data_IF_517093296216
#
_entry.id   IF_517093296216
#
_cell.length_a   1.000
_cell.length_b   1.000
_cell.length_c   1.000
_cell.angle_alpha   90.00
_cell.angle_beta   90.00
_cell.angle_gamma   90.00
#
_symmetry.space_group_name_H-M   'P 1'
#
loop_
_entity.id
_entity.type
_entity.pdbx_description
1 polymer ?
#
# COMPACT_ATOMS: atom_id res chain seq x y z
N UNK A 1 -15.73 -16.58 -16.19
CA UNK A 1 -15.09 -15.37 -15.12
C UNK A 1 -16.48 -14.59 -14.40
N UNK A 2 -16.56 -14.03 -13.55
CA UNK A 2 -17.48 -12.91 -13.01
C UNK A 2 -17.07 -11.86 -14.01
N UNK A 3 -17.68 -10.90 -14.46
CA UNK A 3 -17.36 -9.42 -14.44
C UNK A 3 -17.21 -8.91 -13.55
N UNK A 4 -16.09 -8.18 -13.77
CA UNK A 4 -15.86 -7.01 -13.20
C UNK A 4 -17.25 -5.93 -12.64
N UNK A 5 -17.07 -5.28 -11.30
CA UNK A 5 -18.22 -4.43 -10.86
C UNK A 5 -17.90 -3.09 -11.43
N UNK A 6 -19.06 -2.46 -11.91
CA UNK A 6 -18.85 -1.05 -12.83
C UNK A 6 -18.06 -0.02 -11.97
N UNK A 7 -17.51 0.28 -12.58
CA UNK A 7 -16.66 1.63 -11.10
C UNK A 7 -17.59 2.24 -10.56
N UNK A 8 -18.69 3.26 -11.40
CA UNK A 8 -19.15 4.05 -11.01
C UNK A 8 -19.90 4.13 -9.84
N UNK A 9 -20.56 2.43 -9.75
CA UNK A 9 -21.22 1.93 -8.84
C UNK A 9 -20.64 1.97 -7.50
N UNK A 10 -19.08 1.27 -7.40
CA UNK A 10 -18.29 1.15 -7.01
C UNK A 10 -18.00 2.42 -6.24
N UNK A 11 -18.01 3.64 -6.58
CA UNK A 11 -17.45 5.22 -6.08
C UNK A 11 -19.01 6.01 -5.55
N UNK A 12 -20.25 5.34 -6.03
CA UNK A 12 -21.11 6.11 -5.84
C UNK A 12 -21.43 5.19 -4.17
N UNK A 13 -21.14 3.75 -4.28
CA UNK A 13 -21.46 2.75 -2.71
C UNK A 13 -20.43 3.32 -1.61
N UNK A 14 -19.85 4.19 -1.99
CA UNK A 14 -18.61 4.38 -1.03
C UNK A 14 -19.71 5.13 0.26
N UNK A 15 -20.91 6.17 0.03
CA UNK A 15 -21.14 7.04 0.81
C UNK A 15 -20.45 8.33 1.01
N UNK A 16 -19.22 8.55 0.46
CA UNK A 16 -18.70 10.02 0.93
C UNK A 16 -19.31 11.26 0.49
N UNK A 17 -18.83 11.87 1.48
CA UNK A 17 -19.34 13.43 1.09
C UNK A 17 -18.55 13.89 -0.25
N UNK A 18 -19.36 14.54 -1.17
CA UNK A 18 -18.70 14.83 -2.41
C UNK A 18 -17.43 16.16 -2.20
N UNK A 19 -17.30 16.73 -1.10
CA UNK A 19 -16.10 17.59 -0.48
C UNK A 19 -14.91 16.63 -0.09
N UNK A 20 -15.52 15.27 0.26
CA UNK A 20 -14.07 14.65 0.99
C UNK A 20 -13.19 14.43 -0.31
N UNK A 21 -12.04 14.40 0.14
CA UNK A 21 -10.63 14.62 -0.34
C UNK A 21 -10.81 12.82 -1.37
N UNK A 22 -10.97 11.73 -0.66
CA UNK A 22 -11.22 10.35 -1.24
C UNK A 22 -12.15 10.16 -2.04
N UNK A 23 -13.51 10.63 -2.12
CA UNK A 23 -14.38 10.99 -3.35
C UNK A 23 -13.87 11.76 -4.53
N UNK A 24 -12.85 13.07 -4.27
CA UNK A 24 -12.53 14.41 -5.01
C UNK A 24 -11.50 12.66 -6.01
N UNK A 25 -10.51 12.20 -5.86
CA UNK A 25 -9.74 10.95 -6.24
C UNK A 25 -10.31 9.74 -7.12
N UNK A 26 -11.32 9.32 -6.21
CA UNK A 26 -12.33 8.53 -7.00
C UNK A 26 -12.79 8.68 -8.14
N UNK A 27 -13.26 10.07 -8.34
CA UNK A 27 -13.84 10.79 -9.59
C UNK A 27 -12.94 11.04 -10.58
N UNK A 28 -11.88 11.21 -10.00
CA UNK A 28 -10.64 11.45 -11.00
C UNK A 28 -10.37 10.04 -11.61
N UNK A 29 -10.38 8.68 -11.14
CA UNK A 29 -10.04 7.80 -11.41
C UNK A 29 -11.03 7.10 -12.43
N UNK A 30 -12.03 7.25 -12.03
CA UNK A 30 -13.23 7.18 -12.91
C UNK A 30 -12.75 7.72 -14.39
N UNK A 31 -12.60 9.11 -14.60
CA UNK A 31 -12.32 9.55 -15.77
C UNK A 31 -11.42 8.74 -15.96
N UNK A 32 -10.38 8.19 -15.78
CA UNK A 32 -8.94 7.85 -15.94
C UNK A 32 -8.85 6.15 -16.44
N UNK A 33 -10.01 5.89 -16.18
CA UNK A 33 -10.10 3.90 -16.77
C UNK A 33 -10.18 4.02 -18.09
N UNK A 34 -10.56 4.82 -19.06
CA UNK A 34 -10.56 5.00 -20.58
C UNK A 34 -8.87 5.11 -21.27
N UNK A 35 -7.85 5.41 -20.28
CA UNK A 35 -6.89 5.53 -20.34
C UNK A 35 -5.58 4.30 -19.95
N UNK A 36 -6.25 3.46 -19.04
CA UNK A 36 -5.94 2.16 -18.44
C UNK A 36 -5.69 1.40 -19.54
N UNK A 37 -4.51 0.09 -19.63
CA UNK A 37 -4.70 -0.80 -19.98
C UNK A 37 -6.32 -1.75 -20.41
N UNK A 38 -6.37 -2.39 -21.24
CA UNK A 38 -7.45 -3.55 -21.36
C UNK A 38 -6.70 -4.85 -21.20
N UNK A 39 -7.69 -6.37 -21.04
CA UNK A 39 -7.72 -6.99 -20.45
C UNK A 39 -7.05 -8.01 -21.89
N UNK A 40 -7.18 -7.43 -22.86
CA UNK A 40 -7.15 -8.13 -24.46
C UNK A 40 -5.64 -8.78 -24.32
N UNK A 41 -5.44 -10.56 -24.26
CA UNK A 41 -4.55 -10.85 -24.56
C UNK A 41 -3.57 -11.08 -23.41
N UNK A 42 -4.00 -10.82 -21.97
CA UNK A 42 -3.93 -11.23 -20.68
C UNK A 42 -4.07 -12.81 -20.97
N UNK A 43 -3.24 -13.69 -19.87
CA UNK A 43 -3.81 -15.15 -19.53
C UNK A 43 -3.56 -14.71 -18.30
N UNK A 44 -4.87 -15.00 -16.93
CA UNK A 44 -4.84 -14.93 -16.09
C UNK A 44 -4.58 -17.01 -15.81
N UNK A 45 -3.09 -16.76 -14.71
CA UNK A 45 -3.48 -17.77 -14.36
C UNK A 45 -3.93 -17.95 -12.90
N UNK A 46 -4.25 -19.15 -12.79
CA UNK A 46 -4.86 -19.59 -11.06
C UNK A 46 -3.52 -19.58 -10.43
N UNK A 47 -3.49 -18.55 -9.50
CA UNK A 47 -2.54 -18.25 -8.39
C UNK A 47 -3.44 -18.70 -7.39
N UNK A 48 -2.10 -19.71 -5.77
CA UNK A 48 -3.15 -19.99 -4.61
C UNK A 48 -2.82 -19.15 -3.63
N UNK A 49 -4.03 -18.40 -3.27
CA UNK A 49 -3.67 -17.83 -2.20
C UNK A 49 -2.61 -18.21 -1.04
N UNK A 50 -2.56 -19.20 -0.66
CA UNK A 50 -2.11 -19.90 0.36
C UNK A 50 -0.70 -20.00 0.45
N UNK A 51 0.12 -19.39 -0.65
CA UNK A 51 1.23 -19.10 -1.03
C UNK A 51 1.88 -17.61 -0.88
N UNK A 52 3.17 -17.13 -0.34
CA UNK A 52 3.57 -16.07 -0.36
C UNK A 52 4.34 -15.86 -1.41
N UNK A 53 4.23 -14.52 -2.04
CA UNK A 53 4.37 -13.92 -2.78
C UNK A 53 5.79 -13.31 -3.31
N UNK A 54 6.43 -12.63 -3.67
CA UNK A 54 7.89 -12.13 -3.71
C UNK A 54 7.43 -10.09 -2.26
N UNK A 55 6.68 -10.09 -2.50
CA UNK A 55 6.27 -8.57 -1.44
C UNK A 55 5.86 -9.19 0.24
N UNK A 56 5.40 -10.29 -0.03
CA UNK A 56 5.21 -10.85 1.93
C UNK A 56 6.54 -11.50 1.86
N UNK A 57 7.04 -12.24 1.30
CA UNK A 57 8.40 -12.91 1.25
C UNK A 57 9.75 -11.46 1.89
N UNK A 58 9.69 -10.61 0.86
CA UNK A 58 10.94 -9.70 1.44
C UNK A 58 10.54 -9.28 3.05
N UNK A 59 9.32 -9.14 3.21
CA UNK A 59 8.87 -8.37 4.15
C UNK A 59 8.76 -8.96 5.54
N UNK A 60 8.78 -10.71 5.28
CA UNK A 60 8.89 -11.64 6.09
C UNK A 60 10.44 -11.98 6.58
N UNK A 61 11.49 -11.74 5.44
CA UNK A 61 12.79 -11.58 5.15
C UNK A 61 13.31 -10.48 6.48
N UNK A 62 12.59 -9.52 5.65
CA UNK A 62 13.37 -8.19 7.07
C UNK A 62 12.89 -8.44 8.25
N UNK A 63 11.46 -8.76 8.79
CA UNK A 63 11.26 -9.06 10.41
C UNK A 63 11.59 -10.10 10.38
N UNK A 64 12.60 -11.26 10.15
CA UNK A 64 13.24 -12.19 10.60
C UNK A 64 14.28 -11.75 10.84
N UNK A 65 15.00 -10.94 10.47
CA UNK A 65 16.49 -10.40 10.47
C UNK A 65 16.42 -9.09 11.40
N UNK A 66 16.02 -8.63 10.74
CA UNK A 66 15.97 -6.79 11.70
C UNK A 66 14.67 -6.74 13.11
N UNK A 67 13.87 -7.94 12.76
CA UNK A 67 13.03 -7.45 13.96
C UNK A 67 12.08 -7.23 13.38
N UNK A 68 11.59 -6.21 12.22
CA UNK A 68 10.45 -5.51 11.42
C UNK A 68 10.54 -5.18 10.23
N UNK A 69 9.68 -5.22 9.42
CA UNK A 69 9.66 -4.76 8.12
C UNK A 69 9.51 -3.38 7.61
N UNK A 70 10.09 -2.91 6.46
CA UNK A 70 9.61 -1.03 5.95
C UNK A 70 9.07 -1.37 5.10
N UNK A 71 8.04 -0.79 4.69
CA UNK A 71 7.93 -0.49 2.80
C UNK A 71 7.97 1.50 3.33
N UNK A 72 9.27 1.62 2.12
CA UNK A 72 9.49 2.54 2.06
C UNK A 72 8.71 3.61 1.02
N UNK A 73 7.81 4.91 0.60
CA UNK A 73 6.81 5.15 -0.25
C UNK A 73 7.22 6.15 -0.57
N UNK A 74 7.48 6.45 -2.14
CA UNK A 74 7.62 7.38 -3.01
C UNK A 74 6.28 8.06 -3.67
N UNK A 75 6.27 9.35 -3.35
CA UNK A 75 5.06 9.97 -4.02
C UNK A 75 5.67 11.99 -3.82
N UNK A 76 5.15 12.29 -4.99
CA UNK A 76 5.49 13.72 -5.93
C UNK A 76 4.20 14.74 -4.63
N UNK A 77 3.44 14.37 -4.27
CA UNK A 77 2.87 15.51 -3.64
C UNK A 77 1.29 14.35 -3.06
N UNK A 78 0.67 15.21 -2.29
CA UNK A 78 -0.74 14.71 -1.46
C UNK A 78 -1.92 15.45 -1.36
N UNK A 79 -3.20 15.26 -1.16
CA UNK A 79 -4.48 16.08 -1.54
C UNK A 79 -4.39 17.50 -0.07
N UNK A 80 -3.32 16.95 0.78
CA UNK A 80 -3.61 17.94 2.04
C UNK A 80 -2.85 18.78 1.82
N UNK A 81 -1.78 18.21 1.35
CA UNK A 81 -0.48 19.33 0.98
C UNK A 81 0.38 20.22 -0.12
N UNK A 82 -0.59 19.65 -1.16
CA UNK A 82 -0.28 19.86 -2.29
C UNK A 82 1.19 19.15 -3.18
N UNK A 83 2.23 19.78 -3.33
CA UNK A 83 3.19 19.11 -4.60
C UNK A 83 4.35 19.02 -3.43
N UNK A 84 5.14 18.40 -3.27
CA UNK A 84 6.25 18.67 -2.25
C UNK A 84 7.08 19.26 -2.93
N UNK A 85 7.98 20.17 -2.54
CA UNK A 85 9.06 20.60 -3.38
C UNK A 85 10.17 20.09 -4.11
N UNK A 86 10.56 20.44 -5.53
CA UNK A 86 11.37 19.37 -6.19
C UNK A 86 12.13 19.02 -5.55
N UNK A 87 11.96 17.49 -5.14
CA UNK A 87 12.88 16.88 -4.25
C UNK A 87 13.65 16.06 -5.16
N UNK A 88 14.93 15.04 -4.62
CA UNK A 88 15.83 13.83 -5.13
C UNK A 88 14.94 13.27 -6.10
N UNK A 89 15.70 12.95 -6.97
CA UNK A 89 15.12 12.48 -8.49
C UNK A 89 14.76 11.36 -7.93
N UNK A 90 13.37 10.29 -8.51
CA UNK A 90 13.29 8.78 -7.93
C UNK A 90 14.00 8.10 -7.90
N UNK A 91 15.52 8.10 -8.69
CA UNK A 91 16.29 6.88 -8.37
C UNK A 91 16.92 6.80 -6.96
N UNK A 92 17.15 8.35 -7.18
CA UNK A 92 18.41 8.39 -6.17
C UNK A 92 17.33 8.37 -4.86
N UNK A 93 16.27 9.05 -4.66
CA UNK A 93 15.17 8.57 -3.36
C UNK A 93 15.08 7.14 -3.47
N UNK A 94 14.83 6.24 -4.41
CA UNK A 94 15.35 4.65 -4.11
C UNK A 94 15.78 3.97 -3.84
N UNK A 95 17.45 4.56 -4.03
CA UNK A 95 18.64 4.18 -3.85
C UNK A 95 18.49 3.90 -2.22
N UNK A 96 18.19 5.23 -1.41
CA UNK A 96 18.59 6.10 -0.20
C UNK A 96 17.66 5.22 0.65
N UNK A 97 16.53 4.65 0.09
CA UNK A 97 15.68 3.91 0.63
C UNK A 97 16.27 2.22 0.86
N UNK A 98 16.61 1.87 -0.24
CA UNK A 98 17.34 0.56 -0.61
C UNK A 98 18.37 0.63 0.91
N UNK A 99 19.56 1.39 0.80
CA UNK A 99 20.66 1.20 1.32
C UNK A 99 20.09 1.86 3.09
N UNK A 100 18.85 2.35 3.49
CA UNK A 100 18.77 2.54 4.06
C UNK A 100 17.90 1.38 5.14
N UNK A 101 17.77 0.08 4.32
CA UNK A 101 16.90 -0.99 4.72
C UNK A 101 15.54 -0.70 4.57
N UNK A 102 14.88 -0.14 3.48
CA UNK A 102 13.37 -0.57 2.99
C UNK A 102 13.64 -1.99 2.32
N UNK A 103 12.51 -2.95 3.07
CA UNK A 103 11.91 -4.38 2.74
C UNK A 103 11.67 -4.31 1.09
N UNK A 104 10.67 -3.70 0.77
CA UNK A 104 9.66 -3.04 -0.12
C UNK A 104 9.73 -1.52 -0.26
N UNK A 105 9.35 -1.59 -2.11
CA UNK A 105 8.90 0.21 -2.29
C UNK A 105 7.15 0.22 -2.03
N UNK A 106 6.54 1.47 -1.97
CA UNK A 106 5.51 1.92 -2.69
C UNK A 106 5.68 3.41 -3.17
N UNK A 107 4.77 2.89 -4.57
CA UNK A 107 4.98 3.71 -5.38
C UNK A 107 3.46 4.21 -5.33
N UNK A 108 3.44 5.70 -5.49
CA UNK A 108 2.15 6.32 -6.02
C UNK A 108 2.32 6.36 -7.19
N UNK A 109 0.43 6.20 -7.78
CA UNK A 109 0.34 6.02 -9.11
C UNK A 109 -0.85 6.82 -9.80
N UNK A 110 -1.23 7.72 -8.80
CA UNK A 110 -2.40 8.23 -8.78
C UNK A 110 -1.84 9.83 -9.33
N UNK A 111 -2.11 10.07 -10.66
CA UNK A 111 -1.62 11.26 -11.21
C UNK A 111 -1.80 12.98 -10.54
N UNK A 112 -2.99 12.75 -10.53
CA UNK A 112 -3.55 14.23 -10.02
C UNK A 112 -3.45 14.94 -8.30
N UNK A 113 -3.56 14.19 -7.86
CA UNK A 113 -3.44 14.89 -6.23
C UNK A 113 -2.10 13.82 -5.43
N UNK A 114 -1.61 13.00 -5.92
CA UNK A 114 -0.28 12.72 -5.80
C UNK A 114 0.71 12.83 -7.13
N UNK A 115 0.75 13.55 -7.52
CA UNK A 115 1.65 13.17 -8.82
C UNK A 115 2.40 12.47 -9.07
N UNK A 116 1.13 10.98 -8.88
CA UNK A 116 1.76 9.45 -9.19
C UNK A 116 2.14 9.10 -10.38
N UNK A 117 2.80 8.21 -10.86
CA UNK A 117 2.56 7.25 -11.89
C UNK A 117 3.18 5.80 -12.30
N UNK A 118 2.47 5.25 -12.65
CA UNK A 118 2.62 3.62 -12.75
C UNK A 118 4.07 3.36 -13.84
N UNK A 119 4.63 4.22 -14.44
CA UNK A 119 6.17 4.54 -14.90
C UNK A 119 6.97 4.63 -14.05
N UNK A 120 7.17 5.51 -12.83
CA UNK A 120 7.71 4.94 -11.38
C UNK A 120 8.06 3.46 -11.40
N UNK A 121 7.40 2.79 -11.02
CA UNK A 121 6.98 1.36 -10.41
C UNK A 121 8.18 0.91 -11.66
N UNK A 122 8.11 0.62 -13.00
CA UNK A 122 8.99 0.22 -13.55
C UNK A 122 10.31 0.45 -13.40
N UNK A 123 10.75 2.07 -12.97
CA UNK A 123 12.27 2.21 -12.89
C UNK A 123 12.68 1.82 -11.45
N UNK A 124 11.85 1.87 -10.47
CA UNK A 124 11.84 1.18 -9.53
C UNK A 124 11.98 -0.08 -9.41
N UNK A 125 11.64 -1.17 -10.28
CA UNK A 125 11.17 -1.89 -10.67
C UNK A 125 13.43 -2.61 -10.72
N UNK A 126 13.57 -2.03 -11.41
CA UNK A 126 15.42 -2.34 -11.86
C UNK A 126 16.61 -1.98 -10.74
N UNK A 127 15.65 -2.04 -9.58
CA UNK A 127 16.73 -1.83 -8.28
C UNK A 127 16.47 -3.46 -7.97
N UNK A 128 15.73 -4.16 -8.60
CA UNK A 128 15.42 -5.77 -7.79
C UNK A 128 14.62 -5.21 -6.34
N UNK A 129 13.90 -4.57 -5.78
CA UNK A 129 13.27 -4.28 -4.40
C UNK A 129 11.80 -4.71 -5.22
N UNK A 130 11.04 -5.42 -4.44
CA UNK A 130 9.49 -5.59 -4.60
C UNK A 130 8.79 -4.35 -4.50
N UNK A 131 7.88 -3.97 -5.11
CA UNK A 131 6.95 -2.74 -5.09
C UNK A 131 5.66 -3.10 -5.31
N UNK A 132 5.03 -2.17 -4.06
CA UNK A 132 3.20 -1.53 -4.14
C UNK A 132 3.12 -1.19 -4.96
N UNK A 133 2.08 -1.38 -5.86
CA UNK A 133 1.11 -0.40 -6.65
C UNK A 133 0.36 0.36 -5.69
N UNK A 134 0.74 1.32 -5.41
CA UNK A 134 -0.52 1.87 -4.49
C UNK A 134 -1.22 3.20 -5.22
N UNK A 135 -2.55 3.04 -5.54
CA UNK A 135 -3.32 3.53 -6.42
C UNK A 135 -5.02 3.58 -5.86
N UNK A 136 -5.57 3.63 -6.52
CA UNK A 136 -7.37 3.49 -6.24
C UNK A 136 -7.99 2.85 -7.29
N UNK A 137 -7.62 1.13 -6.70
CA UNK A 137 -7.58 0.62 -7.70
C UNK A 137 -9.66 0.13 -7.55
N UNK A 138 -10.14 0.54 -8.99
CA UNK A 138 -11.37 0.66 -9.29
C UNK A 138 -12.15 -0.16 -10.23
N UNK A 139 -11.19 -0.86 -11.11
CA UNK A 139 -11.08 -1.31 -12.48
C UNK A 139 -10.34 -2.67 -12.42
N UNK A 140 -10.67 -3.20 -13.55
CA UNK A 140 -9.39 -4.37 -14.42
C UNK A 140 -8.15 -3.33 -14.57
N UNK A 141 -8.67 -2.54 -15.21
CA UNK A 141 -7.61 -1.72 -16.03
C UNK A 141 -6.45 -1.54 -14.75
N UNK A 142 -6.93 -0.76 -13.53
CA UNK A 142 -5.93 -0.38 -12.78
C UNK A 142 -5.10 -2.09 -12.13
N UNK A 143 -5.40 -3.00 -12.26
CA UNK A 143 -5.19 -4.32 -11.70
C UNK A 143 -4.04 -4.64 -13.44
N UNK A 144 -4.36 -4.26 -14.56
CA UNK A 144 -3.56 -4.59 -15.37
C UNK A 144 -2.25 -3.77 -15.44
N UNK A 145 -2.81 -2.30 -15.31
CA UNK A 145 -1.53 -1.73 -15.29
C UNK A 145 -0.47 -1.69 -14.24
N UNK A 146 -1.39 -2.16 -13.29
CA UNK A 146 -0.34 -2.69 -11.99
C UNK A 146 0.75 -3.70 -12.08
N UNK A 147 -0.16 -4.87 -12.79
CA UNK A 147 0.61 -5.97 -13.12
C UNK A 147 1.86 -5.78 -14.36
N UNK A 148 1.43 -4.79 -15.47
CA UNK A 148 2.35 -4.36 -16.52
C UNK A 148 3.11 -3.31 -16.17
N UNK A 149 2.96 -2.61 -14.99
CA UNK A 149 4.08 -1.83 -14.41
C UNK A 149 5.24 -2.93 -13.65
N UNK A 150 5.10 -4.11 -13.27
CA UNK A 150 6.27 -5.00 -12.96
C UNK A 150 5.92 -5.01 -11.02
N UNK A 151 4.90 -4.37 -10.85
CA UNK A 151 4.55 -4.36 -8.83
C UNK A 151 4.42 -6.18 -8.83
N UNK A 152 4.72 -6.37 -7.61
CA UNK A 152 4.68 -7.14 -7.48
C UNK A 152 3.56 -7.38 -6.14
N UNK A 153 2.99 -6.02 -5.36
CA UNK A 153 1.81 -6.33 -4.87
C UNK A 153 0.77 -4.84 -5.63
N UNK A 154 -0.51 -5.04 -4.78
CA UNK A 154 -1.51 -4.10 -5.30
C UNK A 154 -2.38 -3.57 -3.85
N UNK A 155 -2.44 -2.37 -3.68
CA UNK A 155 -3.75 -1.42 -2.60
C UNK A 155 -5.13 -1.61 -3.10
N UNK A 156 -6.08 -2.62 -2.14
CA UNK A 156 -6.84 -2.64 -2.31
C UNK A 156 -7.39 -2.16 -0.80
N UNK A 157 -7.91 -1.10 -1.69
CA UNK A 157 -9.17 -0.57 0.12
C UNK A 157 -10.10 -0.45 0.31
N UNK A 158 -10.71 -1.88 1.01
CA UNK A 158 -11.93 -2.27 1.95
C UNK A 158 -13.14 -1.14 1.64
N UNK A 159 -12.49 -0.27 1.91
CA UNK A 159 -13.97 1.03 2.56
C UNK A 159 -14.37 0.94 0.89
N UNK A 160 -13.62 1.04 -0.08
CA UNK A 160 -14.08 1.51 -1.33
C UNK A 160 -14.81 0.29 -2.00
N UNK A 161 -14.35 -1.11 -1.76
CA UNK A 161 -14.37 -1.76 -3.04
C UNK A 161 -15.36 -2.62 -2.20
N UNK A 162 -15.84 -2.67 -0.61
CA UNK A 162 -16.74 -3.12 0.18
C UNK A 162 -16.89 -5.11 -0.23
N UNK A 163 -17.71 -5.28 -0.38
CA UNK A 163 -18.21 -6.79 -0.90
C UNK A 163 -17.60 -7.00 -1.92
N UNK A 164 -16.60 -6.57 -3.21
CA UNK A 164 -16.37 -6.55 -4.17
C UNK A 164 -14.44 -6.69 -3.93
N UNK A 165 -14.14 -6.68 -2.66
CA UNK A 165 -12.59 -6.84 -1.91
C UNK A 165 -12.22 -8.29 -2.41
N UNK A 166 -13.31 -9.21 -2.41
CA UNK A 166 -12.69 -10.35 -2.43
C UNK A 166 -12.99 -10.66 -3.32
N UNK A 167 -13.26 -10.53 -4.85
CA UNK A 167 -13.00 -10.47 -6.14
C UNK A 167 -12.31 -10.13 -6.78
N UNK A 168 -11.81 -8.74 -6.05
CA UNK A 168 -10.60 -7.82 -6.88
C UNK A 168 -9.52 -8.78 -6.16
N UNK A 169 -9.19 -9.06 -4.84
CA UNK A 169 -8.54 -9.88 -4.32
C UNK A 169 -7.75 -10.92 -5.32
N UNK A 170 -8.94 -11.68 -5.33
CA UNK A 170 -9.00 -13.01 -6.68
C UNK A 170 -8.31 -12.71 -8.13
N UNK A 171 -8.21 -11.46 -8.34
CA UNK A 171 -8.62 -11.34 -9.70
C UNK A 171 -6.90 -10.60 -9.96
N UNK A 172 -6.03 -10.02 -8.96
CA UNK A 172 -4.69 -9.21 -8.47
C UNK A 172 -4.19 -10.64 -8.57
N UNK A 173 -4.38 -11.64 -7.63
CA UNK A 173 -3.70 -12.96 -7.47
C UNK A 173 -3.68 -13.75 -8.94
N UNK A 174 -4.72 -13.97 -9.64
CA UNK A 174 -4.62 -14.19 -10.92
C UNK A 174 -3.89 -13.32 -12.31
N UNK A 175 -3.56 -12.28 -11.70
CA UNK A 175 -2.03 -11.57 -12.17
C UNK A 175 -0.89 -11.50 -11.50
N UNK A 176 -0.68 -12.40 -10.64
CA UNK A 176 0.35 -12.59 -9.89
C UNK A 176 0.87 -11.50 -9.08
N UNK A 177 0.03 -10.38 -8.70
CA UNK A 177 -0.34 -9.47 -7.46
C UNK A 177 -0.86 -10.00 -6.32
N UNK A 178 0.56 -9.33 -5.21
CA UNK A 178 -0.36 -9.99 -4.12
C UNK A 178 -1.19 -8.65 -3.62
N UNK A 179 -2.36 -9.46 -2.96
CA UNK A 179 -3.23 -8.09 -2.90
C UNK A 179 -2.67 -7.75 -1.36
N UNK A 180 -2.82 -6.59 -0.33
CA UNK A 180 -2.46 -5.24 0.28
C UNK A 180 -4.00 -4.94 0.43
N UNK A 181 -4.45 -5.88 1.21
CA UNK A 181 -6.26 -5.27 1.52
C UNK A 181 -5.66 -4.06 2.79
N UNK A 182 -6.61 -2.67 2.57
CA UNK A 182 -5.85 -1.50 3.37
C UNK A 182 -7.72 -1.23 3.96
N UNK A 183 -7.73 -1.17 5.27
CA UNK A 183 -8.27 -1.10 6.26
C UNK A 183 -8.37 -0.08 6.66
N UNK A 184 -9.37 0.76 7.59
CA UNK A 184 -9.61 2.07 8.18
C UNK A 184 -10.19 1.82 8.95
N UNK A 185 -11.36 1.04 9.70
CA UNK A 185 -11.43 0.73 10.91
C UNK A 185 -12.13 -0.99 11.17
N UNK A 186 -12.12 -1.56 12.06
CA UNK A 186 -12.32 -2.98 12.66
C UNK A 186 -13.58 -3.47 12.47
N UNK A 187 -14.65 -2.52 11.54
CA UNK A 187 -15.95 -3.24 10.93
C UNK A 187 -15.41 -3.74 9.32
N UNK A 188 -14.37 -3.27 9.24
CA UNK A 188 -13.90 -3.60 7.86
C UNK A 188 -12.84 -5.16 7.80
N UNK A 189 -12.98 -5.73 9.42
CA UNK A 189 -12.55 -6.84 9.05
C UNK A 189 -13.26 -7.75 8.36
N UNK A 190 -14.10 -8.41 8.44
CA UNK A 190 -14.90 -9.56 7.61
C UNK A 190 -14.41 -9.22 6.06
N UNK A 191 -14.17 -7.84 5.59
CA UNK A 191 -13.89 -7.95 4.07
C UNK A 191 -12.49 -8.54 3.92
N UNK A 192 -11.55 -8.02 4.73
CA UNK A 192 -9.96 -8.66 4.57
C UNK A 192 -10.04 -10.31 4.40
N UNK A 193 -11.06 -10.61 5.53
CA UNK A 193 -10.87 -12.18 5.96
C UNK A 193 -11.60 -12.64 4.75
N UNK A 194 -12.96 -12.09 4.60
CA UNK A 194 -13.14 -12.78 2.83
C UNK A 194 -12.34 -13.01 2.07
N UNK A 195 -11.45 -12.24 1.85
CA UNK A 195 -10.80 -11.57 0.64
C UNK A 195 -9.41 -12.79 0.83
N UNK A 196 -9.08 -13.69 2.03
CA UNK A 196 -7.96 -14.41 2.52
C UNK A 196 -7.04 -13.19 2.25
N UNK A 197 -6.75 -12.42 3.05
CA UNK A 197 -5.98 -11.29 2.63
C UNK A 197 -4.93 -11.77 3.90
N UNK A 198 -3.04 -12.01 2.85
CA UNK A 198 -2.11 -12.35 3.83
C UNK A 198 -1.30 -10.97 4.00
N UNK A 199 -1.73 -9.58 3.40
CA UNK A 199 -0.99 -8.55 3.61
C UNK A 199 -2.19 -7.81 4.06
N UNK A 200 -2.36 -7.28 5.07
CA UNK A 200 -3.31 -6.59 5.68
C UNK A 200 -2.68 -5.35 6.38
N UNK A 201 -3.72 -4.21 5.87
CA UNK A 201 -2.67 -2.62 5.96
C UNK A 201 -3.88 -2.02 7.07
N UNK A 202 -3.18 -1.29 8.13
CA UNK A 202 -4.49 0.04 8.42
C UNK A 202 -3.73 0.95 8.44
N UNK A 203 -4.50 2.16 7.82
CA UNK A 203 -4.48 3.37 7.78
C UNK A 203 -5.08 4.20 9.05
N UNK A 204 -4.30 4.50 9.60
CA UNK A 204 -4.10 5.57 10.52
C UNK A 204 -4.84 6.75 10.42
N UNK A 205 -4.61 7.39 8.82
CA UNK A 205 -5.24 8.63 8.15
C UNK A 205 -6.99 8.45 7.93
N UNK A 206 -7.42 8.78 8.49
CA UNK A 206 -9.00 9.00 8.21
C UNK A 206 -9.01 9.55 6.91
N UNK A 207 -9.28 9.22 5.68
CA UNK A 207 -9.28 9.31 4.29
C UNK A 207 -10.41 10.48 4.25
N UNK A 208 -11.68 11.09 5.34
CA UNK A 208 -12.63 11.84 4.75
C UNK A 208 -12.23 13.18 5.63
N UNK A 209 -11.64 12.65 7.06
CA UNK A 209 -11.40 14.13 7.62
C UNK A 209 -9.59 14.50 7.96
N UNK A 210 -8.85 13.45 7.40
CA UNK A 210 -7.26 13.14 7.93
C UNK A 210 -7.13 13.16 9.46
N UNK A 211 -7.51 13.14 9.95
CA UNK A 211 -7.52 13.22 11.50
C UNK A 211 -6.60 11.43 11.50
N UNK A 212 -5.58 11.92 12.37
CA UNK A 212 -4.78 10.68 12.71
C UNK A 212 -5.11 9.92 13.76
N UNK A 213 -5.53 8.55 13.74
CA UNK A 213 -6.16 7.11 15.18
C UNK A 213 -6.08 6.04 14.29
N UNK A 214 -5.53 5.04 15.05
CA UNK A 214 -5.79 3.95 14.25
C UNK A 214 -5.75 2.83 15.72
N UNK A 215 -7.15 1.93 15.43
CA UNK A 215 -6.67 0.89 16.32
C UNK A 215 -5.44 -0.22 16.81
N UNK A 216 -5.43 -0.85 18.00
CA UNK A 216 -4.07 -1.46 18.36
C UNK A 216 -4.30 -2.58 17.40
N UNK A 217 -2.67 -3.58 17.35
CA UNK A 217 -2.41 -4.33 16.53
C UNK A 217 -3.43 -5.62 16.95
N UNK A 218 -3.67 -5.86 18.47
CA UNK A 218 -4.59 -7.06 18.82
C UNK A 218 -5.46 -7.52 18.20
N UNK A 219 -6.99 -6.54 18.20
CA UNK A 219 -8.21 -6.86 17.13
C UNK A 219 -7.25 -7.66 15.61
N UNK A 220 -6.79 -7.32 15.12
CA UNK A 220 -6.18 -7.58 13.91
C UNK A 220 -5.48 -9.24 14.08
N UNK A 221 -4.63 -8.66 15.21
CA UNK A 221 -3.76 -10.06 14.72
C UNK A 221 -4.77 -11.69 15.26
N UNK A 222 -5.59 -10.83 16.13
CA UNK A 222 -7.32 -11.92 16.80
C UNK A 222 -7.61 -12.50 15.48
N UNK A 223 -8.16 -11.53 14.58
CA UNK A 223 -8.68 -12.12 13.47
C UNK A 223 -8.03 -12.69 11.97
N UNK A 224 -6.30 -12.20 12.02
CA UNK A 224 -5.67 -12.40 11.07
C UNK A 224 -3.93 -13.03 11.79
N UNK A 225 -4.24 -14.11 12.07
CA UNK A 225 -2.78 -14.70 12.87
C UNK A 225 -1.93 -14.97 11.87
N UNK A 226 -1.68 -15.13 10.72
CA UNK A 226 -0.50 -15.41 10.06
C UNK A 226 -0.53 -14.50 9.02
N UNK A 227 -1.15 -13.32 9.02
CA UNK A 227 -1.23 -12.57 7.86
C UNK A 227 0.16 -11.53 8.37
N UNK A 228 0.40 -10.92 7.50
CA UNK A 228 1.52 -9.14 7.95
C UNK A 228 0.91 -8.16 8.58
N UNK A 229 0.79 -7.78 9.24
CA UNK A 229 0.04 -6.09 9.60
C UNK A 229 0.60 -5.16 9.36
N UNK A 230 0.08 -4.45 8.54
CA UNK A 230 1.04 -2.95 8.34
C UNK A 230 0.52 -2.15 8.62
N UNK A 231 1.13 -1.30 9.26
CA UNK A 231 0.93 -0.24 9.77
C UNK A 231 0.90 1.05 8.90
N UNK A 232 0.07 1.82 8.07
CA UNK A 232 0.22 2.86 7.01
C UNK A 232 -0.42 4.25 7.83
N UNK A 233 0.93 5.14 7.71
CA UNK A 233 0.24 6.80 7.69
C UNK A 233 0.39 6.74 9.68
N UNK A 234 0.43 8.13 9.42
CA UNK A 234 0.70 9.12 11.31
C UNK A 234 2.29 8.60 11.85
N UNK A 235 3.31 8.34 10.83
CA UNK A 235 4.41 8.02 11.15
C UNK A 235 5.51 9.39 10.63
N UNK A 236 5.45 10.41 11.17
CA UNK A 236 6.33 11.72 11.44
C UNK A 236 8.00 11.31 11.72
N UNK A 237 8.29 10.19 12.98
CA UNK A 237 9.66 10.22 13.20
C UNK A 237 10.24 8.65 13.38
N UNK A 238 11.26 8.38 13.25
CA UNK A 238 11.55 7.09 13.67
C UNK A 238 11.20 6.49 14.61
N UNK A 239 11.11 6.86 15.94
CA UNK A 239 10.42 6.97 16.82
C UNK A 239 8.89 6.26 17.35
N UNK A 240 8.36 6.71 16.41
CA UNK A 240 6.56 6.75 16.00
C UNK A 240 6.67 4.84 15.45
N UNK A 241 7.52 5.15 14.43
CA UNK A 241 7.61 3.74 13.65
C UNK A 241 7.90 2.73 14.31
N UNK A 242 9.39 2.83 15.59
CA UNK A 242 9.43 1.89 17.04
C UNK A 242 8.36 1.97 17.62
N UNK A 243 7.49 2.79 18.47
CA UNK A 243 5.93 2.63 18.89
C UNK A 243 4.85 1.64 18.38
N UNK A 244 4.71 1.64 16.70
CA UNK A 244 4.19 0.79 15.99
C UNK A 244 4.39 -0.38 16.17
N UNK A 245 5.86 -1.25 15.91
CA UNK A 245 6.41 -2.48 16.16
C UNK A 245 6.21 -2.88 17.61
N UNK A 246 5.80 -1.80 18.19
CA UNK A 246 5.92 -2.13 20.12
C UNK A 246 4.20 -2.32 20.48
N UNK A 247 3.41 -1.80 19.26
CA UNK A 247 1.73 -2.07 19.23
C UNK A 247 1.69 -3.58 18.40
N UNK A 248 2.86 -4.35 17.96
CA UNK A 248 2.60 -5.85 17.45
C UNK A 248 1.81 -5.83 16.02
N UNK A 249 2.50 -5.01 15.67
CA UNK A 249 2.42 -4.25 13.89
C UNK A 249 3.73 -5.20 13.48
N UNK A 250 3.68 -5.93 12.16
CA UNK A 250 4.93 -6.91 11.46
C UNK A 250 6.14 -5.42 10.72
N UNK A 251 4.95 -4.55 10.23
CA UNK A 251 6.18 -3.63 9.21
C UNK A 251 5.07 -2.10 8.81
N UNK A 252 5.64 -1.25 8.63
CA UNK A 252 5.36 0.14 8.72
C UNK A 252 5.24 0.34 7.15
N UNK A 253 4.53 1.34 6.81
CA UNK A 253 4.59 2.15 5.19
C UNK A 253 4.95 3.86 5.88
N UNK A 254 6.14 4.43 5.31
CA UNK A 254 6.35 5.36 5.56
C UNK A 254 6.40 6.28 4.11
N UNK A 255 5.59 7.35 3.86
CA UNK A 255 5.76 8.12 2.88
C UNK A 255 6.56 9.72 3.55
N UNK A 256 5.31 10.18 3.95
CA UNK A 256 5.66 11.58 4.03
C UNK A 256 7.17 12.12 4.91
N UNK A 257 7.33 11.76 6.19
CA UNK A 257 8.54 12.14 6.78
C UNK A 257 10.03 11.59 6.05
N UNK A 258 9.44 10.57 4.86
CA UNK A 258 11.15 9.79 3.99
C UNK A 258 11.02 11.14 3.09
N UNK A 259 9.94 11.68 2.15
CA UNK A 259 9.75 12.97 1.17
C UNK A 259 10.08 13.92 1.84
N UNK A 260 10.42 14.03 3.13
CA UNK A 260 10.47 15.33 3.68
C UNK A 260 11.76 15.89 4.41
N UNK A 261 12.43 14.06 4.40
CA UNK A 261 14.01 14.21 5.26
C UNK A 261 14.92 14.85 4.54
N UNK A 262 15.83 14.98 4.75
CA UNK A 262 17.66 14.99 3.89
C UNK A 262 18.26 14.20 4.22
N UNK A 263 17.82 13.36 4.94
CA UNK A 263 18.14 12.30 5.04
C UNK A 263 17.40 11.08 5.20
N UNK A 264 16.97 10.50 4.19
CA UNK A 264 16.11 9.71 4.41
C UNK A 264 16.44 7.71 4.25
N UNK A 265 17.91 7.87 4.27
CA UNK A 265 18.35 6.76 4.39
C UNK A 265 18.97 6.20 6.34
N UNK A 266 19.33 7.89 6.66
CA UNK A 266 19.24 7.62 8.13
C UNK A 266 18.22 7.60 8.71
N UNK A 267 17.26 8.32 8.53
CA UNK A 267 15.87 7.75 8.95
C UNK A 267 15.38 6.36 9.37
N UNK A 268 15.42 5.70 8.25
CA UNK A 268 15.18 4.26 8.06
C UNK A 268 16.18 3.54 9.00
N UNK A 269 17.72 3.81 9.45
CA UNK A 269 18.29 3.27 10.13
C UNK A 269 18.50 3.50 11.25
N UNK A 270 17.59 4.32 11.60
CA UNK A 270 17.31 4.66 13.54
C UNK A 270 16.09 3.78 12.81
N UNK A 271 15.09 3.51 12.10
CA UNK A 271 14.03 2.53 12.70
C UNK A 271 14.28 1.19 13.12
N UNK A 272 15.24 1.03 12.40
CA UNK A 272 15.60 -0.63 12.10
C UNK A 272 16.64 -0.62 13.66
N UNK A 273 17.00 0.49 14.23
CA UNK A 273 18.33 0.46 15.35
C UNK A 273 17.20 0.30 16.26
N UNK A 274 16.13 1.17 16.26
CA UNK A 274 15.25 1.50 17.35
C UNK A 274 14.45 -0.06 17.55
N UNK A 275 13.52 -0.55 16.58
CA UNK A 275 13.13 -1.98 16.31
C UNK A 275 13.92 -2.88 17.08
N UNK A 276 15.35 -3.09 16.47
CA UNK A 276 16.43 -4.11 17.10
C UNK A 276 16.81 -4.28 18.93
N UNK A 277 16.94 -3.12 19.10
CA UNK A 277 16.61 -2.70 20.62
C UNK A 277 16.08 -3.15 21.10
N UNK A 278 14.59 -3.19 21.01
CA UNK A 278 13.68 -3.83 21.36
C UNK A 278 13.45 -5.23 21.34
N UNK A 279 13.54 -5.90 20.68
CA UNK A 279 13.46 -7.37 20.47
C UNK A 279 14.24 -7.75 21.35
N UNK A 280 15.79 -7.20 21.64
CA UNK A 280 16.82 -7.36 22.77
C UNK A 280 16.41 -7.07 24.11
N UNK A 281 15.21 -6.69 24.71
CA UNK A 281 14.73 -6.26 25.85
C UNK A 281 13.77 -6.81 26.58
#
# INVERSE_FOLDING_TARGET
>A
MKAFPNPMDLVQGTGLAPSSHLQKVLLSELKRISELPSAVGFEMEPSSADQAGPFESALREFQSREGCGIIAEYKQGSPSLGPFAAGTPLREQLIAYQEGGAACFSILTEPRYFLGSSRHIAQAVELGVPCLYKGFVISEGHLFDAAMSGAKAVLLIARVLKEHTTFFAEAARALGLEPLVELHDLTEIPLAQASKARLVGINARDLSTFTLGAPSAAPLRKAFPNALLIRESGLATPEDAVEVFAAGFDAVLIGEALMRSTDPKGFLKRVLAGAKARVAS
#
